data_IF_209609048369
#
_entry.id   IF_209609048369
#
_cell.length_a   1.000
_cell.length_b   1.000
_cell.length_c   1.000
_cell.angle_alpha   90.00
_cell.angle_beta   90.00
_cell.angle_gamma   90.00
#
_symmetry.space_group_name_H-M   'P 1'
#
loop_
_entity.id
_entity.type
_entity.pdbx_description
1 polymer ?
#
# COMPACT_ATOMS: atom_id res chain seq x y z
N UNK A 1 -4.68 31.12 -12.28
CA UNK A 1 -4.34 29.88 -13.43
C UNK A 1 -4.49 29.55 -12.16
N UNK A 2 -5.07 28.26 -12.61
CA UNK A 2 -5.03 27.32 -12.25
C UNK A 2 -3.94 25.94 -12.30
N UNK A 3 -3.23 25.38 -11.25
CA UNK A 3 -1.61 24.78 -11.53
C UNK A 3 -2.57 23.03 -12.18
N UNK A 4 -2.04 22.98 -12.70
CA UNK A 4 -1.74 21.45 -12.91
C UNK A 4 -1.10 20.52 -12.82
N UNK A 5 -1.00 19.64 -11.94
CA UNK A 5 -0.05 18.17 -11.34
C UNK A 5 -0.47 17.23 -11.66
N UNK A 6 0.68 16.06 -12.18
CA UNK A 6 0.11 14.88 -12.53
C UNK A 6 0.62 13.84 -11.49
N UNK A 7 -0.25 13.00 -10.73
CA UNK A 7 0.16 11.67 -9.88
C UNK A 7 -0.54 10.50 -10.59
N UNK A 8 0.65 9.11 -9.57
CA UNK A 8 0.17 8.16 -10.19
C UNK A 8 -0.23 7.56 -8.89
N UNK A 9 -1.31 6.87 -8.82
CA UNK A 9 -1.81 5.89 -7.44
C UNK A 9 -1.31 4.62 -8.15
N UNK A 10 -0.72 3.64 -6.89
CA UNK A 10 -0.64 2.06 -7.08
C UNK A 10 -1.24 1.82 -5.81
N UNK A 11 -1.97 0.85 -6.15
CA UNK A 11 -2.67 -0.20 -5.48
C UNK A 11 -2.81 -1.52 -5.33
N UNK A 12 -2.94 -2.14 -3.69
CA UNK A 12 -2.66 -3.95 -3.61
C UNK A 12 -3.44 -3.59 -2.73
N UNK A 13 -3.38 -5.77 -1.87
CA UNK A 13 -3.81 -6.05 -0.92
C UNK A 13 -3.41 -7.34 -0.40
N UNK A 14 -3.67 -6.95 0.90
CA UNK A 14 -2.65 -8.15 1.18
C UNK A 14 -3.67 -9.15 2.86
N UNK A 15 -3.39 -10.70 2.52
CA UNK A 15 -4.16 -11.35 3.13
C UNK A 15 -5.63 -11.06 2.64
N UNK A 16 -6.34 -12.36 2.53
CA UNK A 16 -7.70 -12.62 2.28
C UNK A 16 -8.45 -13.61 3.17
N UNK A 17 -9.82 -13.80 3.22
CA UNK A 17 -10.37 -14.63 4.19
C UNK A 17 -10.02 -14.74 5.41
N UNK A 18 -9.25 -15.86 5.90
CA UNK A 18 -8.73 -15.77 6.98
C UNK A 18 -7.46 -15.12 7.16
N UNK A 19 -6.78 -14.72 6.59
CA UNK A 19 -5.61 -14.59 6.83
C UNK A 19 -5.29 -13.06 7.10
N UNK A 20 -5.23 -13.24 8.68
CA UNK A 20 -5.48 -11.87 9.36
C UNK A 20 -3.76 -10.92 9.22
N UNK A 21 -3.77 -10.16 9.55
CA UNK A 21 -5.04 -8.86 9.30
C UNK A 21 -5.19 -8.29 8.01
N UNK A 22 -6.39 -8.32 7.47
CA UNK A 22 -6.48 -8.09 6.22
C UNK A 22 -6.79 -6.58 5.75
N UNK A 23 -5.08 -6.55 4.75
CA UNK A 23 -5.21 -4.79 4.29
C UNK A 23 -4.84 -4.52 3.08
N UNK A 24 -5.78 -3.28 2.89
CA UNK A 24 -5.38 -2.84 1.55
C UNK A 24 -4.86 -1.67 1.47
N UNK A 25 -3.57 -1.35 0.43
CA UNK A 25 -3.07 0.04 0.31
C UNK A 25 -3.31 0.83 -0.88
N UNK A 26 -3.20 2.18 -0.67
CA UNK A 26 -2.61 2.70 -1.92
C UNK A 26 -1.68 4.06 -1.55
N UNK A 27 -0.70 3.39 -2.46
CA UNK A 27 0.58 4.64 -2.61
C UNK A 27 0.45 5.71 -4.06
N UNK A 28 0.54 7.30 -3.50
CA UNK A 28 0.83 8.18 -4.11
C UNK A 28 2.04 8.42 -4.77
N UNK A 29 2.52 8.62 -5.95
CA UNK A 29 3.91 8.99 -6.25
C UNK A 29 3.66 10.60 -7.49
N UNK A 30 4.37 11.21 -7.49
CA UNK A 30 4.02 12.19 -8.01
C UNK A 30 4.89 12.13 -9.29
N UNK A 31 3.93 12.40 -10.64
CA UNK A 31 4.45 11.32 -11.68
C UNK A 31 6.31 11.41 -12.63
N UNK A 32 6.34 13.24 -12.41
CA UNK A 32 7.40 13.25 -11.95
C UNK A 32 8.60 12.79 -11.84
N UNK A 33 9.02 11.93 -10.30
CA UNK A 33 9.25 11.27 -9.21
C UNK A 33 9.12 9.79 -10.46
N UNK A 34 8.21 8.95 -10.10
CA UNK A 34 7.66 8.28 -10.75
C UNK A 34 8.70 7.97 -12.31
N UNK A 35 8.67 8.88 -13.27
CA UNK A 35 9.42 8.64 -14.34
C UNK A 35 10.84 9.05 -14.28
N UNK A 36 11.26 9.17 -13.19
CA UNK A 36 12.82 9.44 -13.27
C UNK A 36 13.13 8.50 -13.44
N UNK A 37 14.84 8.54 -13.93
CA UNK A 37 15.97 7.36 -14.60
C UNK A 37 15.57 6.20 -13.71
N UNK A 38 15.87 6.38 -12.17
CA UNK A 38 16.22 5.44 -10.87
C UNK A 38 14.76 4.67 -10.89
N UNK A 39 13.45 5.05 -11.21
CA UNK A 39 11.87 3.94 -10.71
C UNK A 39 12.29 3.49 -12.45
N UNK A 40 12.55 4.20 -13.28
CA UNK A 40 12.09 3.63 -15.02
C UNK A 40 13.18 2.43 -14.95
N UNK A 41 14.68 2.63 -13.98
CA UNK A 41 15.52 1.24 -14.29
C UNK A 41 14.38 -0.07 -13.46
N UNK A 42 13.91 0.48 -12.87
CA UNK A 42 13.76 -0.41 -11.43
C UNK A 42 12.15 -1.35 -12.32
N UNK A 43 11.48 -0.77 -12.42
CA UNK A 43 10.25 -1.03 -13.62
C UNK A 43 10.82 -1.70 -14.66
N UNK A 44 12.04 -1.74 -15.10
CA UNK A 44 12.57 -2.35 -16.45
C UNK A 44 13.34 -3.58 -15.66
N UNK A 45 14.01 -3.75 -15.12
CA UNK A 45 14.61 -4.66 -14.22
C UNK A 45 13.38 -5.75 -13.96
N UNK A 46 12.21 -5.29 -13.57
CA UNK A 46 10.83 -6.30 -13.35
C UNK A 46 10.36 -6.54 -14.75
N UNK A 47 10.31 -5.74 -15.72
CA UNK A 47 10.16 -6.34 -16.82
C UNK A 47 10.72 -7.47 -17.55
N UNK A 48 12.31 -7.04 -17.48
CA UNK A 48 13.59 -8.22 -17.34
C UNK A 48 13.18 -8.92 -16.74
N UNK A 49 12.47 -9.43 -16.12
CA UNK A 49 12.66 -10.32 -14.82
C UNK A 49 14.20 -10.71 -14.53
N UNK A 50 14.77 -9.64 -13.94
CA UNK A 50 16.19 -9.20 -13.11
C UNK A 50 15.33 -9.29 -12.06
N UNK A 51 14.48 -8.71 -11.75
CA UNK A 51 14.27 -7.92 -10.17
C UNK A 51 12.89 -8.91 -9.18
N UNK A 52 13.19 -9.62 -8.30
CA UNK A 52 11.58 -10.28 -8.27
C UNK A 52 11.48 -9.58 -6.67
N UNK A 53 10.13 -8.91 -6.42
CA UNK A 53 9.85 -8.91 -5.27
C UNK A 53 8.51 -9.40 -4.29
N UNK A 54 8.74 -10.45 -3.93
CA UNK A 54 7.85 -11.46 -2.97
C UNK A 54 8.51 -11.42 -1.56
N UNK A 55 7.52 -10.48 -0.98
CA UNK A 55 7.39 -10.30 0.71
C UNK A 55 6.81 -11.59 1.34
N UNK A 56 5.64 -12.15 1.02
CA UNK A 56 4.97 -13.27 1.34
C UNK A 56 6.04 -14.95 1.88
N UNK A 57 6.65 -14.67 0.33
CA UNK A 57 7.83 -15.69 0.10
C UNK A 57 9.11 -15.89 0.98
N UNK A 58 9.46 -14.37 1.73
CA UNK A 58 10.69 -14.03 1.99
C UNK A 58 10.69 -14.92 3.41
N UNK A 59 12.11 -15.89 3.16
CA UNK A 59 12.30 -16.48 4.35
C UNK A 59 13.82 -16.58 4.46
N UNK A 60 14.91 -15.39 4.63
CA UNK A 60 15.53 -14.77 4.43
C UNK A 60 17.02 -15.28 3.50
N UNK A 61 16.37 -15.30 2.04
CA UNK A 61 17.30 -15.48 0.86
C UNK A 61 18.09 -14.33 0.88
N UNK A 62 19.44 -14.64 0.48
CA UNK A 62 20.10 -13.41 0.10
C UNK A 62 19.82 -12.38 -0.71
N UNK A 63 19.14 -12.95 -2.46
CA UNK A 63 18.88 -11.97 -3.26
C UNK A 63 17.71 -11.74 -3.03
N UNK A 64 16.82 -12.16 -2.90
CA UNK A 64 15.59 -11.43 -2.14
C UNK A 64 15.96 -10.15 -1.19
N UNK A 65 16.25 -10.11 -0.42
CA UNK A 65 17.28 -9.46 0.46
C UNK A 65 17.63 -8.02 -0.20
N UNK A 66 18.53 -8.67 -0.98
CA UNK A 66 19.38 -7.32 -1.54
C UNK A 66 18.33 -6.75 -2.41
N UNK A 67 17.33 -7.34 -3.09
CA UNK A 67 16.17 -6.99 -4.15
C UNK A 67 15.41 -6.02 -3.22
N UNK A 68 14.83 -6.38 -1.75
CA UNK A 68 13.61 -5.71 -0.89
C UNK A 68 14.63 -4.23 -0.50
N UNK A 69 15.82 -4.48 -0.12
CA UNK A 69 16.54 -3.45 0.18
C UNK A 69 16.99 -2.45 -0.88
N UNK A 70 17.42 -2.68 -2.09
CA UNK A 70 17.75 -1.78 -3.05
C UNK A 70 16.49 -1.04 -3.37
N UNK A 71 15.55 -1.88 -3.61
CA UNK A 71 14.24 -1.11 -3.84
C UNK A 71 13.74 0.15 -2.54
N UNK A 72 13.73 -0.17 -1.60
CA UNK A 72 13.47 0.35 -0.53
C UNK A 72 14.35 1.75 -0.58
N UNK A 73 15.66 1.25 -0.36
CA UNK A 73 17.03 2.42 -0.69
C UNK A 73 16.58 3.44 -1.23
N UNK A 74 16.24 3.25 -3.10
CA UNK A 74 16.05 4.09 -3.68
C UNK A 74 14.41 4.92 -3.37
N UNK A 75 13.35 4.20 -3.24
CA UNK A 75 12.62 4.76 -2.48
C UNK A 75 12.53 5.63 -1.24
N UNK A 76 13.40 5.69 -0.45
CA UNK A 76 14.09 6.37 0.95
C UNK A 76 14.32 7.67 -0.26
N UNK A 77 14.61 7.92 -1.28
CA UNK A 77 14.45 9.30 -2.20
C UNK A 77 13.84 10.14 -1.85
N UNK A 78 12.44 9.57 -2.17
CA UNK A 78 11.37 10.11 -2.08
C UNK A 78 10.50 10.25 -1.66
N UNK A 79 10.36 9.19 -0.37
CA UNK A 79 9.96 9.15 0.76
C UNK A 79 8.68 10.59 1.22
N UNK A 80 9.36 11.39 1.08
CA UNK A 80 9.37 12.48 1.89
C UNK A 80 7.67 13.61 0.80
N UNK A 81 7.73 12.76 -0.48
CA UNK A 81 7.23 13.31 -1.64
C UNK A 81 5.49 12.45 -2.11
N UNK A 82 5.81 11.45 -0.85
CA UNK A 82 4.77 10.28 -1.57
C UNK A 82 3.78 10.03 -0.04
N UNK A 83 2.66 9.69 -0.42
CA UNK A 83 1.53 9.71 0.47
C UNK A 83 1.32 8.23 0.62
N UNK A 84 0.80 7.45 1.57
CA UNK A 84 0.29 5.89 1.70
C UNK A 84 -0.48 5.71 2.56
N UNK A 85 -1.84 5.43 2.14
CA UNK A 85 -3.01 5.35 3.00
C UNK A 85 -3.38 3.57 2.78
N UNK A 86 -3.81 3.37 4.36
CA UNK A 86 -3.74 1.56 4.65
C UNK A 86 -4.97 1.79 5.26
N UNK A 87 -5.83 0.37 4.89
CA UNK A 87 -6.96 -0.01 5.62
C UNK A 87 -6.94 -1.16 5.69
N UNK A 88 -7.29 -1.46 7.51
CA UNK A 88 -7.19 -2.90 7.59
C UNK A 88 -9.00 -3.09 8.56
N UNK A 89 -9.06 -4.49 7.35
CA UNK A 89 -10.39 -4.11 7.53
C UNK A 89 -10.58 -6.06 8.46
N UNK A 90 -12.40 -6.19 8.55
CA UNK A 90 -12.17 -7.58 9.44
C UNK A 90 -12.97 -8.55 8.39
N UNK A 91 -12.76 -9.18 7.67
CA UNK A 91 -13.08 -10.13 6.60
C UNK A 91 -14.15 -10.91 7.37
N UNK A 92 -14.38 -11.74 8.20
CA UNK A 92 -14.85 -12.68 8.94
C UNK A 92 -16.20 -11.95 9.63
N UNK A 93 -16.11 -10.13 10.28
CA UNK A 93 -17.08 -9.47 10.64
C UNK A 93 -17.69 -8.91 9.45
N UNK A 94 -17.41 -8.77 8.21
CA UNK A 94 -18.45 -8.36 7.22
C UNK A 94 -19.01 -9.91 6.66
N UNK A 95 -18.30 -10.88 6.33
CA UNK A 95 -19.25 -12.21 5.83
C UNK A 95 -20.14 -12.80 6.86
N UNK A 96 -19.71 -12.47 8.36
CA UNK A 96 -20.64 -12.52 9.56
C UNK A 96 -22.08 -11.72 9.52
N UNK A 97 -22.00 -11.23 8.47
CA UNK A 97 -23.44 -10.07 8.42
C UNK A 97 -24.55 -10.97 7.66
N UNK A 98 -25.46 -11.81 8.46
CA UNK A 98 -26.44 -12.53 7.55
C UNK A 98 -27.73 -11.82 6.63
N UNK A 99 -27.72 -10.23 7.01
CA UNK A 99 -28.61 -9.79 6.27
C UNK A 99 -28.13 -9.13 4.60
N UNK A 100 -27.29 -9.48 4.38
CA UNK A 100 -26.95 -9.48 3.15
C UNK A 100 -26.21 -10.37 2.31
N UNK A 101 -26.37 -10.62 1.46
CA UNK A 101 -25.86 -11.81 0.51
C UNK A 101 -24.06 -12.10 0.47
N UNK A 102 -23.42 -13.11 0.33
CA UNK A 102 -21.90 -13.04 0.10
C UNK A 102 -21.19 -12.04 -1.15
N UNK A 103 -22.29 -11.85 -2.67
CA UNK A 103 -21.77 -10.81 -3.70
C UNK A 103 -22.15 -9.70 -2.95
N UNK A 104 -22.99 -8.83 -2.46
CA UNK A 104 -23.40 -7.46 -1.69
C UNK A 104 -22.01 -7.53 -0.92
N UNK A 105 -21.37 -8.22 -0.07
CA UNK A 105 -20.63 -8.08 0.43
C UNK A 105 -19.03 -8.15 -0.21
N UNK A 106 -18.90 -8.87 -0.64
CA UNK A 106 -17.39 -9.00 -1.63
C UNK A 106 -17.28 -7.83 -2.72
N UNK A 107 -18.58 -7.35 -3.34
CA UNK A 107 -18.60 -6.11 -3.67
C UNK A 107 -18.38 -4.68 -3.42
N UNK A 108 -18.66 -4.98 -1.64
CA UNK A 108 -18.63 -3.59 -1.22
C UNK A 108 -17.27 -3.97 -0.93
N UNK A 109 -16.63 -4.78 0.15
CA UNK A 109 -14.97 -4.99 0.21
C UNK A 109 -14.01 -4.54 -0.87
N UNK A 110 -14.43 -4.80 -2.38
CA UNK A 110 -13.36 -4.69 -3.50
C UNK A 110 -13.93 -4.06 -4.07
N UNK A 111 -14.68 -3.01 -3.72
CA UNK A 111 -14.66 -1.73 -4.88
C UNK A 111 -14.96 -0.61 -3.70
N UNK A 112 -15.33 -0.47 -2.62
CA UNK A 112 -15.85 0.45 -1.67
C UNK A 112 -14.34 0.87 -0.85
N UNK A 113 -13.07 -0.43 -0.75
CA UNK A 113 -12.43 0.51 0.23
C UNK A 113 -11.42 0.47 -0.63
N UNK A 114 -11.28 0.06 -1.61
CA UNK A 114 -9.95 0.72 -3.36
C UNK A 114 -10.47 2.31 -3.16
N UNK A 115 -11.56 1.93 -3.86
CA UNK A 115 -12.45 3.73 -4.20
C UNK A 115 -12.09 4.38 -2.90
N UNK A 116 -12.41 4.55 -1.66
CA UNK A 116 -12.09 5.43 -0.46
C UNK A 116 -10.65 5.41 0.29
N UNK A 117 -9.84 4.27 -0.21
CA UNK A 117 -8.20 4.64 -0.06
C UNK A 117 -7.76 5.76 -1.32
N UNK A 118 -8.02 5.27 -2.28
CA UNK A 118 -7.80 6.18 -3.17
C UNK A 118 -8.25 7.87 -3.18
N UNK A 119 -9.65 7.90 -2.65
CA UNK A 119 -10.62 9.36 -2.77
C UNK A 119 -9.42 9.81 -1.68
N UNK A 120 -9.21 9.31 -0.33
CA UNK A 120 -8.54 9.41 0.72
C UNK A 120 -6.82 10.21 0.31
N UNK A 121 -6.57 9.65 -1.01
CA UNK A 121 -5.18 10.18 -1.62
C UNK A 121 -5.35 11.42 -2.32
N UNK A 122 -6.53 11.45 -3.26
CA UNK A 122 -6.65 12.55 -4.31
C UNK A 122 -7.26 13.58 -3.53
N UNK A 123 -8.44 13.31 -2.66
CA UNK A 123 -8.85 14.68 -2.23
C UNK A 123 -8.11 15.72 -1.27
N UNK A 124 -8.49 17.02 -1.10
CA UNK A 124 -8.02 18.04 0.14
C UNK A 124 -6.91 19.00 -0.35
N UNK A 125 -6.95 18.82 -1.83
CA UNK A 125 -5.59 19.54 -2.49
C UNK A 125 -6.41 20.82 -2.40
N UNK A 126 -6.05 21.84 -2.07
CA UNK A 126 -6.97 23.44 -2.07
C UNK A 126 -6.85 24.21 -3.48
N UNK A 127 -7.97 24.91 -3.62
CA UNK A 127 -8.31 25.65 -5.19
C UNK A 127 -7.27 25.57 -6.17
N UNK A 128 -5.96 26.22 -5.37
CA UNK A 128 -4.75 26.62 -6.32
C UNK A 128 -4.30 25.04 -7.18
N UNK A 129 -4.66 24.32 -7.10
CA UNK A 129 -4.03 22.64 -7.87
C UNK A 129 -5.36 22.09 -8.63
N UNK A 130 -4.78 21.35 -9.39
CA UNK A 130 -5.65 20.45 -10.21
C UNK A 130 -5.16 19.47 -10.25
N UNK A 131 -5.25 18.17 -10.14
CA UNK A 131 -5.07 16.84 -9.97
C UNK A 131 -5.28 15.93 -11.26
N UNK A 132 -4.34 15.18 -11.64
CA UNK A 132 -4.41 14.60 -13.11
C UNK A 132 -4.10 13.13 -12.76
N UNK A 133 -4.97 12.16 -12.65
CA UNK A 133 -4.27 10.78 -12.10
C UNK A 133 -4.38 9.67 -12.88
N UNK A 134 -3.50 8.89 -12.66
CA UNK A 134 -3.64 7.66 -13.21
C UNK A 134 -3.22 6.25 -11.72
N UNK A 135 -4.22 5.67 -12.38
CA UNK A 135 -5.23 4.57 -11.11
C UNK A 135 -4.11 3.19 -12.12
N UNK A 136 -3.44 1.92 -11.20
CA UNK A 136 -2.28 1.11 -11.37
C UNK A 136 -2.97 0.38 -10.30
N UNK A 137 -3.84 -1.12 -10.86
CA UNK A 137 -4.09 -1.84 -9.50
C UNK A 137 -3.83 -2.96 -9.80
N UNK A 138 -3.17 -3.55 -8.81
CA UNK A 138 -2.85 -5.32 -9.46
C UNK A 138 -3.76 -6.07 -9.83
N UNK A 139 -3.48 -6.78 -10.68
CA UNK A 139 -4.31 -7.80 -11.28
C UNK A 139 -4.53 -9.00 -10.11
N UNK A 140 -6.34 -9.13 -9.68
CA UNK A 140 -6.26 -10.39 -9.50
C UNK A 140 -8.06 -10.28 -10.05
N UNK A 141 -8.28 -12.19 -10.10
CA UNK A 141 -9.79 -12.37 -10.85
C UNK A 141 -10.35 -12.13 -10.21
N UNK A 142 -10.72 -11.73 -8.97
CA UNK A 142 -11.77 -10.47 -8.39
C UNK A 142 -11.72 -9.27 -8.42
N UNK A 143 -10.86 -8.62 -8.75
CA UNK A 143 -10.68 -7.21 -9.25
C UNK A 143 -11.33 -6.92 -10.77
N UNK A 144 -10.44 -7.95 -12.15
CA UNK A 144 -10.89 -8.56 -12.75
C UNK A 144 -12.90 -8.79 -13.16
N UNK A 145 -13.90 -9.56 -12.43
CA UNK A 145 -14.71 -9.98 -12.48
C UNK A 145 -15.63 -8.72 -12.12
N UNK A 146 -15.10 -8.33 -10.89
CA UNK A 146 -15.70 -6.50 -11.01
C UNK A 146 -15.45 -5.57 -11.13
N UNK A 147 -14.40 -5.43 -12.49
CA UNK A 147 -13.64 -4.35 -13.22
C UNK A 147 -13.66 -3.09 -12.13
N UNK A 148 -13.02 -3.24 -11.27
CA UNK A 148 -12.69 -2.59 -10.23
C UNK A 148 -12.41 -1.32 -10.73
N UNK A 149 -10.89 -1.52 -11.94
CA UNK A 149 -10.41 -0.22 -12.71
C UNK A 149 -11.13 0.44 -13.05
N UNK A 150 -12.50 0.15 -13.85
CA UNK A 150 -13.54 0.88 -14.37
C UNK A 150 -14.76 1.56 -13.40
N UNK A 151 -14.84 0.71 -12.52
CA UNK A 151 -15.88 1.28 -11.35
C UNK A 151 -15.03 2.52 -10.30
N UNK A 152 -13.74 2.32 -9.93
CA UNK A 152 -12.89 2.98 -9.31
C UNK A 152 -12.98 4.87 -9.90
N UNK A 153 -12.43 4.35 -10.93
CA UNK A 153 -12.41 5.68 -12.53
C UNK A 153 -13.89 6.44 -12.09
N UNK A 154 -14.85 5.63 -12.45
CA UNK A 154 -16.66 6.38 -12.58
C UNK A 154 -16.63 6.96 -10.86
N UNK A 155 -16.47 5.91 -10.11
CA UNK A 155 -16.97 6.79 -8.75
C UNK A 155 -16.06 7.86 -8.61
N UNK A 156 -14.69 7.99 -8.38
CA UNK A 156 -13.53 8.60 -8.44
C UNK A 156 -14.51 10.05 -8.79
N UNK A 157 -14.48 10.45 -10.00
CA UNK A 157 -14.74 11.15 -10.98
C UNK A 157 -16.14 11.63 -10.58
N UNK A 158 -17.13 10.91 -10.15
CA UNK A 158 -18.47 11.60 -9.74
C UNK A 158 -18.53 11.94 -8.42
N UNK A 159 -17.70 11.63 -7.70
CA UNK A 159 -17.54 12.13 -6.48
C UNK A 159 -17.10 13.10 -6.91
N UNK A 160 -15.58 13.38 -7.31
CA UNK A 160 -15.06 14.92 -7.31
C UNK A 160 -15.94 15.91 -8.50
N UNK A 161 -16.58 15.45 -9.00
CA UNK A 161 -17.72 16.53 -9.66
C UNK A 161 -18.92 16.70 -8.42
N UNK A 162 -19.15 15.76 -7.89
CA UNK A 162 -20.52 15.99 -6.65
C UNK A 162 -19.72 17.20 -5.61
N UNK A 163 -18.68 16.51 -5.09
CA UNK A 163 -17.85 17.67 -3.91
C UNK A 163 -16.60 18.79 -4.42
N UNK A 164 -16.70 18.85 -5.53
CA UNK A 164 -16.08 20.13 -6.08
C UNK A 164 -14.89 20.28 -5.75
N UNK A 165 -14.40 18.37 -5.53
CA UNK A 165 -12.89 18.28 -5.43
C UNK A 165 -12.31 18.60 -6.86
N UNK A 166 -11.15 18.97 -6.54
CA UNK A 166 -9.82 19.93 -7.65
C UNK A 166 -9.39 17.96 -8.20
N UNK A 167 -9.61 17.15 -8.69
CA UNK A 167 -8.85 16.26 -9.08
C UNK A 167 -10.08 14.99 -10.43
N UNK A 168 -9.03 14.80 -11.25
CA UNK A 168 -9.78 13.98 -12.21
C UNK A 168 -8.73 12.81 -12.63
N UNK A 169 -9.48 11.54 -12.46
CA UNK A 169 -8.80 10.12 -12.64
C UNK A 169 -9.10 9.99 -14.28
N UNK A 170 -7.63 10.31 -15.61
CA UNK A 170 -7.58 10.37 -16.69
C UNK A 170 -7.57 8.83 -16.97
N UNK A 171 -6.88 7.35 -16.42
CA UNK A 171 -6.74 6.55 -16.66
C UNK A 171 -6.92 5.72 -15.55
N UNK A 172 -7.33 4.28 -15.30
CA UNK A 172 -7.79 3.23 -14.28
C UNK A 172 -7.19 1.73 -14.48
N UNK A 173 -6.39 0.81 -14.72
CA UNK A 173 -6.21 -0.03 -14.84
C UNK A 173 -5.56 -1.30 -13.95
N UNK A 174 -6.19 -2.51 -14.41
CA UNK A 174 -5.03 -3.61 -13.66
C UNK A 174 -3.77 -3.79 -14.36
N UNK A 175 -3.25 -4.25 -13.54
CA UNK A 175 -1.69 -4.08 -14.05
C UNK A 175 -0.89 -5.48 -13.69
N UNK A 176 -0.70 -6.36 -14.58
CA UNK A 176 0.19 -8.04 -13.96
C UNK A 176 1.06 -7.58 -13.00
N UNK A 177 1.52 -8.88 -12.16
CA UNK A 177 2.94 -8.44 -11.25
C UNK A 177 3.92 -8.90 -12.37
N UNK A 178 4.58 -8.23 -11.97
CA UNK A 178 6.59 -7.56 -12.20
C UNK A 178 6.22 -6.48 -13.76
N UNK A 179 5.52 -5.42 -13.83
CA UNK A 179 4.97 -4.44 -14.55
C UNK A 179 5.44 -3.40 -14.23
N UNK A 180 4.69 -2.65 -13.07
CA UNK A 180 5.01 -1.34 -12.84
C UNK A 180 5.63 -1.27 -11.58
N UNK A 181 6.82 -1.10 -11.24
CA UNK A 181 7.07 -1.31 -9.43
C UNK A 181 6.77 -0.68 -9.01
N UNK A 182 5.52 0.42 -9.42
CA UNK A 182 4.72 1.36 -8.47
C UNK A 182 3.51 0.32 -7.19
N UNK A 183 3.31 -0.90 -8.23
CA UNK A 183 2.77 -1.89 -7.73
C UNK A 183 3.40 -2.77 -6.60
N UNK A 184 4.33 -3.21 -7.30
CA UNK A 184 5.33 -4.16 -6.59
C UNK A 184 5.71 -3.41 -4.72
N UNK A 185 6.45 -2.24 -5.44
CA UNK A 185 6.47 -1.68 -4.09
C UNK A 185 5.08 -1.39 -3.18
N UNK A 186 4.13 -1.32 -3.54
CA UNK A 186 3.03 -0.97 -2.86
C UNK A 186 2.62 -2.40 -1.63
N UNK A 187 2.62 -3.21 -2.54
CA UNK A 187 3.17 -4.88 -1.86
C UNK A 187 4.11 -5.21 -1.18
N UNK A 188 5.36 -4.64 -1.43
CA UNK A 188 6.36 -4.74 -0.10
C UNK A 188 6.02 -3.67 0.89
N UNK A 189 5.40 -2.66 1.07
CA UNK A 189 5.16 -1.89 2.09
C UNK A 189 4.00 -2.22 2.57
N UNK A 190 2.98 -2.57 2.12
CA UNK A 190 1.79 -3.51 2.57
C UNK A 190 2.55 -4.50 3.38
N UNK A 191 3.59 -5.96 2.88
CA UNK A 191 4.04 -6.30 3.58
C UNK A 191 4.83 -5.95 5.31
N UNK A 192 5.84 -5.11 4.86
CA UNK A 192 6.17 -4.19 5.99
C UNK A 192 5.34 -4.03 7.21
N UNK A 193 3.87 -3.42 6.92
CA UNK A 193 3.32 -2.80 7.88
C UNK A 193 2.24 -4.08 8.31
N UNK A 194 2.06 -5.50 7.68
CA UNK A 194 1.39 -6.40 8.11
C UNK A 194 2.67 -7.34 9.23
N UNK A 195 4.27 -7.32 8.84
CA UNK A 195 4.45 -7.93 9.68
C UNK A 195 5.07 -7.14 11.30
N UNK A 196 4.69 -5.71 10.89
CA UNK A 196 4.77 -4.78 11.98
C UNK A 196 3.89 -5.22 13.05
N UNK A 197 2.68 -4.84 12.31
CA UNK A 197 1.41 -5.43 12.91
C UNK A 197 1.49 -6.75 13.81
N UNK A 198 1.96 -7.86 13.23
CA UNK A 198 1.79 -9.03 13.67
C UNK A 198 2.67 -9.09 14.52
N UNK A 199 3.72 -8.50 14.19
CA UNK A 199 4.64 -8.45 15.55
C UNK A 199 5.29 -10.01 16.63
N UNK A 200 5.04 -11.37 15.15
CA UNK A 200 5.73 -12.02 15.87
C UNK A 200 6.51 -12.43 16.28
N UNK A 201 6.68 -12.68 17.48
CA UNK A 201 8.38 -13.57 18.20
C UNK A 201 8.72 -14.43 17.38
N UNK A 202 10.17 -13.68 17.51
CA UNK A 202 11.50 -14.17 16.56
C UNK A 202 11.49 -16.12 16.39
N UNK A 203 11.39 -16.69 17.37
CA UNK A 203 11.41 -17.99 17.93
C UNK A 203 9.76 -18.83 17.01
N UNK A 204 9.14 -18.24 16.57
CA UNK A 204 8.32 -18.45 15.88
C UNK A 204 8.14 -19.65 14.35
N UNK A 205 8.55 -19.13 13.97
CA UNK A 205 10.04 -19.50 12.94
C UNK A 205 11.09 -18.88 11.88
N UNK A 206 11.63 -19.63 11.12
CA UNK A 206 13.16 -19.00 10.50
C UNK A 206 12.51 -17.84 9.42
N UNK A 207 11.75 -18.53 8.88
CA UNK A 207 10.29 -16.82 7.85
C UNK A 207 10.37 -15.70 8.26
N UNK A 208 9.46 -15.80 9.83
CA UNK A 208 9.43 -14.87 10.76
C UNK A 208 10.36 -13.98 11.35
N UNK A 209 11.44 -14.83 12.00
CA UNK A 209 12.50 -14.06 12.48
C UNK A 209 13.04 -13.12 11.28
N UNK A 210 13.38 -13.95 9.63
CA UNK A 210 14.02 -13.37 8.63
C UNK A 210 13.54 -11.81 8.33
N UNK A 211 12.15 -11.97 8.44
CA UNK A 211 11.13 -10.74 8.40
C UNK A 211 11.51 -9.33 9.55
N UNK A 212 11.14 -10.13 10.37
CA UNK A 212 11.47 -8.86 12.03
C UNK A 212 12.86 -8.47 11.62
N UNK A 213 13.90 -9.19 11.23
CA UNK A 213 15.32 -8.42 11.07
C UNK A 213 14.99 -7.57 10.00
N UNK A 214 15.03 -7.97 8.64
CA UNK A 214 15.02 -7.25 7.60
C UNK A 214 14.12 -5.90 7.79
N UNK A 215 12.53 -6.04 8.36
CA UNK A 215 12.47 -4.47 8.64
C UNK A 215 13.13 -4.02 9.34
N UNK A 216 13.53 -4.21 10.68
CA UNK A 216 14.47 -3.51 11.81
C UNK A 216 15.30 -3.09 10.67
N UNK A 217 16.42 -3.61 9.76
CA UNK A 217 17.67 -3.17 8.91
C UNK A 217 16.77 -1.92 8.27
N UNK A 218 15.73 -1.94 7.46
CA UNK A 218 14.98 -0.79 6.74
C UNK A 218 14.62 0.34 7.96
N UNK A 219 14.39 0.00 8.75
CA UNK A 219 13.95 0.90 9.57
C UNK A 219 14.96 1.73 10.54
N UNK A 220 16.88 0.96 10.45
CA UNK A 220 17.71 2.12 10.49
C UNK A 220 17.17 3.17 9.96
N UNK A 221 17.27 3.07 8.66
CA UNK A 221 16.92 4.62 8.05
C UNK A 221 16.11 5.54 7.97
N UNK A 222 16.51 6.40 8.73
CA UNK A 222 15.59 7.67 9.48
C UNK A 222 14.20 8.21 8.86
N UNK A 223 14.65 8.09 6.98
CA UNK A 223 13.74 8.69 6.12
C UNK A 223 12.87 7.87 6.30
N UNK A 224 13.06 6.13 6.08
CA UNK A 224 12.35 5.36 6.36
C UNK A 224 11.49 5.09 7.15
N UNK A 225 11.89 5.50 8.37
CA UNK A 225 10.96 5.09 9.81
C UNK A 225 10.00 6.27 9.47
N UNK A 226 10.42 7.44 9.59
CA UNK A 226 9.52 8.46 9.38
C UNK A 226 8.58 8.62 8.59
N UNK A 227 9.06 7.72 7.24
CA UNK A 227 8.05 7.53 6.23
C UNK A 227 6.78 6.70 7.05
N UNK A 228 7.20 5.12 7.63
CA UNK A 228 6.59 4.85 7.73
C UNK A 228 5.78 5.12 9.31
N UNK A 229 6.23 5.71 10.04
CA UNK A 229 5.72 6.17 11.23
C UNK A 229 4.44 7.57 10.79
N UNK A 230 4.33 8.14 9.71
CA UNK A 230 3.50 9.03 9.77
C UNK A 230 2.66 8.32 8.45
N UNK A 231 2.82 6.98 7.68
CA UNK A 231 1.35 6.34 7.27
C UNK A 231 0.03 6.76 7.64
N UNK A 232 -0.64 6.79 6.99
CA UNK A 232 -2.42 7.02 7.55
C UNK A 232 -2.94 5.79 7.50
N UNK A 233 -2.93 4.97 8.37
CA UNK A 233 -3.51 3.87 8.95
C UNK A 233 -5.06 3.88 9.53
N UNK A 234 -5.68 3.22 8.92
CA UNK A 234 -7.00 3.51 8.93
C UNK A 234 -7.79 1.58 9.58
N UNK A 235 -8.43 1.52 10.70
CA UNK A 235 -9.13 0.38 10.80
C UNK A 235 -10.64 0.28 11.07
N UNK A 236 -11.05 -1.13 10.24
CA UNK A 236 -12.54 -0.68 9.94
C UNK A 236 -13.15 -1.63 10.91
N UNK A 237 -14.06 -1.69 11.83
CA UNK A 237 -14.51 -2.83 12.33
C UNK A 237 -16.43 -2.77 12.34
N UNK A 238 -17.21 -2.76 11.38
CA UNK A 238 -18.30 -1.99 11.39
C UNK A 238 -18.66 -1.04 11.46
N UNK A 239 -17.86 -0.19 12.56
CA UNK A 239 -18.27 1.69 12.80
C UNK A 239 -18.65 2.42 11.72
N UNK A 240 -19.55 3.26 12.00
CA UNK A 240 -19.96 4.07 11.28
C UNK A 240 -19.18 5.00 10.59
N UNK A 241 -17.78 5.39 10.79
CA UNK A 241 -16.67 6.18 10.09
C UNK A 241 -15.25 4.99 10.39
N UNK A 242 -14.70 5.13 9.13
CA UNK A 242 -13.25 4.85 9.13
C UNK A 242 -12.42 5.66 10.19
N UNK A 243 -12.04 4.50 11.27
CA UNK A 243 -11.14 5.17 12.42
C UNK A 243 -10.10 5.63 11.79
N UNK A 244 -9.05 6.50 11.79
CA UNK A 244 -7.79 6.69 11.68
C UNK A 244 -6.77 6.03 12.97
N UNK A 245 -5.91 5.71 13.24
CA UNK A 245 -5.40 4.77 14.05
C UNK A 245 -3.42 5.20 13.92
N UNK A 246 -3.01 5.56 15.34
CA UNK A 246 -1.61 6.37 14.62
C UNK A 246 -0.91 4.72 14.58
N UNK A 247 -0.59 4.53 13.79
CA UNK A 247 0.44 3.88 13.71
C UNK A 247 1.66 3.49 14.11
N UNK A 248 2.41 4.75 14.22
CA UNK A 248 3.59 5.20 15.39
C UNK A 248 3.27 3.97 16.98
N UNK A 249 1.90 3.47 17.12
CA UNK A 249 2.30 2.74 18.43
C UNK A 249 2.41 1.26 18.15
N UNK A 250 2.03 0.82 16.99
CA UNK A 250 2.21 -0.17 16.18
C UNK A 250 3.31 -0.52 16.04
N UNK A 251 4.40 0.69 15.60
CA UNK A 251 5.75 0.34 15.56
C UNK A 251 6.63 0.74 17.04
N UNK A 252 5.99 1.88 17.51
CA UNK A 252 6.92 1.51 18.36
C UNK A 252 6.71 -0.12 19.72
N UNK A 253 5.99 -1.15 19.31
CA UNK A 253 5.64 -1.55 19.79
C UNK A 253 6.49 -2.77 19.65
N UNK A 254 6.51 -3.02 18.24
CA UNK A 254 7.72 -3.80 17.25
C UNK A 254 8.34 -3.88 17.64
N UNK A 255 9.38 -2.07 17.83
CA UNK A 255 10.65 -1.96 17.67
C UNK A 255 10.96 -2.43 19.48
N UNK A 256 10.36 -2.14 20.74
CA UNK A 256 10.39 -2.72 21.95
C UNK A 256 10.82 -4.23 22.01
N UNK A 257 9.76 -4.84 21.36
CA UNK A 257 9.90 -6.61 21.00
C UNK A 257 11.26 -7.11 20.29
N UNK A 258 11.33 -6.14 19.53
CA UNK A 258 12.81 -6.34 19.11
C UNK A 258 13.90 -5.64 19.71
N UNK A 259 13.63 -5.25 20.90
CA UNK A 259 14.93 -4.18 21.19
C UNK A 259 16.44 -4.37 21.37
N UNK A 260 16.80 -5.02 21.38
CA UNK A 260 18.07 -5.98 20.90
C UNK A 260 18.38 -5.95 19.57
N UNK A 261 18.04 -6.48 18.77
CA UNK A 261 18.51 -6.14 17.17
C UNK A 261 18.25 -4.50 16.88
N UNK A 262 17.44 -4.08 17.02
CA UNK A 262 17.37 -2.27 17.30
C UNK A 262 18.49 -1.00 17.27
N UNK A 263 18.85 -1.69 18.89
CA UNK A 263 19.81 -1.05 19.07
C UNK A 263 21.19 -1.85 18.89
N UNK A 264 21.26 -2.77 18.48
CA UNK A 264 22.86 -3.71 17.43
C UNK A 264 23.11 -2.73 16.72
N UNK A 265 24.68 -1.89 16.57
CA UNK A 265 24.93 -1.86 15.33
C UNK A 265 25.40 -2.72 14.70
N UNK A 266 24.79 -2.48 13.39
CA UNK A 266 24.70 -3.66 12.55
C UNK A 266 25.69 -2.37 10.88
#
# INVERSE_FOLDING_TARGET
MQREQSIKVFFDESGKGSEKPNLMAGLVIPAIIYNSPDLESYSQQLRDNKLKLHWKSYAGDAKKREDITGVIEIFNKYCGMTKLNVINYDYSVLTGRKEFDSKTVERMIYTKFPERIIYGLLRGYGKNVYIKTDIFIEHSSEYEVLRLHDVVKEQLNTQSLYRGEHYIVENSKLVPKGVEIGVELTDLLIGIIRTIIKNQPDDKSKSVNSKNNLVIQLLKNKIFHSFIENIRYFEWTSSKELMEINFKDYLQLFLSNHYEKWVANT
#
